data_IF_530660367694
#
_entry.id   IF_530660367694
#
_cell.length_a   1.000
_cell.length_b   1.000
_cell.length_c   1.000
_cell.angle_alpha   90.00
_cell.angle_beta   90.00
_cell.angle_gamma   90.00
#
_symmetry.space_group_name_H-M   'P 1'
#
loop_
_entity.id
_entity.type
_entity.pdbx_description
1 polymer ?
#
# COMPACT_ATOMS: atom_id res chain seq x y z
N UNK A 1 17.24 5.03 6.49
CA UNK A 1 18.38 4.04 4.90
C UNK A 1 18.11 5.28 3.78
N UNK A 2 16.96 6.56 3.88
CA UNK A 2 16.70 7.16 3.27
C UNK A 2 17.81 8.97 3.42
N UNK A 3 17.65 9.04 4.07
CA UNK A 3 18.61 10.23 4.92
C UNK A 3 19.97 9.95 4.70
N UNK A 4 20.45 8.89 5.18
CA UNK A 4 21.89 8.38 4.98
C UNK A 4 22.15 8.00 3.26
N UNK A 5 21.10 7.61 2.74
CA UNK A 5 21.40 7.83 1.04
C UNK A 5 21.21 8.65 0.59
N UNK A 6 20.72 9.85 0.89
CA UNK A 6 20.62 11.50 0.19
C UNK A 6 21.83 12.00 0.90
N UNK A 7 22.40 12.07 2.67
CA UNK A 7 23.38 11.86 2.91
C UNK A 7 24.79 12.12 2.48
N UNK A 8 25.05 10.88 0.91
CA UNK A 8 26.37 10.46 0.67
C UNK A 8 26.09 10.89 -0.67
N UNK A 9 25.65 11.66 -0.84
CA UNK A 9 25.29 12.16 -2.69
C UNK A 9 25.10 14.07 -2.80
N UNK A 10 26.16 14.68 -3.67
CA UNK A 10 25.65 16.12 -3.64
C UNK A 10 24.84 16.43 -3.85
N UNK A 11 24.06 17.81 -3.56
CA UNK A 11 23.22 18.22 -3.48
C UNK A 11 22.16 18.69 -4.49
N UNK A 12 23.27 18.18 -6.08
CA UNK A 12 22.60 18.61 -7.12
C UNK A 12 22.11 16.99 -7.55
N UNK A 13 22.59 16.07 -6.83
CA UNK A 13 21.74 15.09 -7.30
C UNK A 13 21.13 14.02 -6.61
N UNK A 14 20.43 14.82 -5.28
CA UNK A 14 19.82 14.08 -4.28
C UNK A 14 18.39 14.04 -5.11
N UNK A 15 17.35 14.38 -6.15
CA UNK A 15 16.95 14.63 -7.11
C UNK A 15 17.14 12.87 -7.80
N UNK A 16 18.25 12.65 -8.39
CA UNK A 16 18.62 11.24 -8.97
C UNK A 16 18.40 10.08 -8.01
N UNK A 17 19.48 10.29 -7.01
CA UNK A 17 19.15 8.89 -5.91
C UNK A 17 18.00 9.12 -5.39
N UNK A 18 16.81 10.37 -4.99
CA UNK A 18 15.69 9.85 -4.67
C UNK A 18 14.72 8.92 -6.15
N UNK A 19 15.08 9.69 -7.04
CA UNK A 19 14.22 8.89 -8.14
C UNK A 19 15.01 7.34 -8.49
N UNK A 20 16.29 6.87 -7.80
CA UNK A 20 16.88 5.61 -8.33
C UNK A 20 16.20 4.70 -7.00
N UNK A 21 15.96 5.07 -6.00
CA UNK A 21 15.47 4.85 -4.68
C UNK A 21 14.22 4.24 -4.90
N UNK A 22 13.48 5.13 -5.43
CA UNK A 22 11.92 5.01 -5.83
C UNK A 22 11.65 4.08 -6.69
N UNK A 23 12.47 4.65 -7.75
CA UNK A 23 12.83 2.93 -8.87
C UNK A 23 12.99 1.56 -8.09
N UNK A 24 13.73 1.58 -7.59
CA UNK A 24 13.89 0.04 -7.02
C UNK A 24 12.86 -0.36 -6.36
N UNK A 25 12.03 0.85 -5.46
CA UNK A 25 10.88 -0.02 -4.58
C UNK A 25 9.97 -0.32 -5.54
N UNK A 26 9.36 0.41 -6.78
CA UNK A 26 8.34 -0.03 -7.47
C UNK A 26 9.03 -1.24 -8.11
N UNK A 27 10.07 -1.23 -9.04
CA UNK A 27 10.67 -2.81 -9.77
C UNK A 27 10.80 -4.25 -8.35
N UNK A 28 11.14 -4.05 -7.40
CA UNK A 28 11.03 -5.04 -6.18
C UNK A 28 8.88 -5.02 -5.42
N UNK A 29 8.41 -4.35 -6.08
CA UNK A 29 6.46 -4.41 -5.62
C UNK A 29 6.21 -5.83 -6.94
N UNK A 30 6.69 -5.21 -8.50
CA UNK A 30 6.47 -5.67 -9.29
C UNK A 30 6.84 -7.14 -9.41
N UNK A 31 8.27 -7.62 -8.79
CA UNK A 31 9.00 -9.09 -8.96
C UNK A 31 8.42 -9.18 -7.50
N UNK A 32 8.52 -8.68 -6.59
CA UNK A 32 7.95 -9.48 -4.96
C UNK A 32 6.74 -9.94 -4.63
N UNK A 33 5.99 -9.29 -5.13
CA UNK A 33 4.42 -9.59 -4.89
C UNK A 33 3.78 -11.19 -5.45
N UNK A 34 4.69 -10.98 -6.91
CA UNK A 34 4.00 -12.72 -7.65
C UNK A 34 5.33 -13.63 -7.33
N UNK A 35 6.51 -13.25 -6.79
CA UNK A 35 7.23 -14.06 -6.75
C UNK A 35 7.22 -14.89 -5.17
N UNK A 36 6.79 -13.96 -3.92
CA UNK A 36 5.86 -14.42 -2.83
C UNK A 36 4.61 -15.22 -2.72
N UNK A 37 3.74 -14.79 -3.58
CA UNK A 37 2.34 -15.41 -3.84
C UNK A 37 3.19 -16.77 -4.24
N UNK A 38 4.01 -17.23 -5.45
CA UNK A 38 4.49 -18.17 -6.36
C UNK A 38 5.09 -19.24 -5.07
N UNK A 39 5.72 -18.70 -4.32
CA UNK A 39 6.45 -19.58 -3.21
C UNK A 39 5.22 -19.72 -1.64
N UNK A 40 4.29 -19.05 -1.91
CA UNK A 40 3.34 -19.17 -0.91
C UNK A 40 2.66 -20.48 -1.58
N UNK A 41 2.21 -20.72 -2.77
CA UNK A 41 1.54 -21.30 -3.70
C UNK A 41 1.98 -22.57 -3.29
N UNK A 42 3.63 -23.28 -3.82
CA UNK A 42 3.80 -24.25 -3.92
C UNK A 42 4.47 -25.29 -3.02
N UNK A 43 4.83 -24.07 -2.00
CA UNK A 43 5.69 -24.52 -0.63
C UNK A 43 4.91 -23.80 0.42
N UNK A 44 3.88 -23.28 0.82
CA UNK A 44 3.11 -23.45 1.71
C UNK A 44 2.92 -21.71 2.22
N UNK A 45 2.38 -21.35 2.71
CA UNK A 45 2.73 -19.67 3.74
C UNK A 45 4.14 -19.70 4.67
N UNK A 46 4.38 -20.77 5.23
CA UNK A 46 5.64 -20.92 5.70
C UNK A 46 6.62 -20.30 5.35
N UNK A 47 6.71 -20.62 4.28
CA UNK A 47 7.70 -20.80 3.23
C UNK A 47 8.25 -19.22 2.54
N UNK A 48 7.46 -18.49 2.40
CA UNK A 48 7.37 -17.23 1.99
C UNK A 48 8.21 -16.32 3.46
N UNK A 49 7.66 -17.02 4.39
CA UNK A 49 7.85 -16.18 5.82
C UNK A 49 9.91 -16.64 6.64
N UNK A 50 10.31 -17.89 5.77
CA UNK A 50 11.32 -17.90 5.73
C UNK A 50 12.43 -17.66 4.54
N UNK A 51 11.89 -17.53 3.85
CA UNK A 51 12.07 -16.74 2.37
C UNK A 51 12.72 -15.28 2.66
N UNK A 52 11.53 -14.53 3.31
CA UNK A 52 11.87 -13.07 3.59
C UNK A 52 12.91 -13.10 4.89
N UNK A 53 12.54 -14.24 5.94
CA UNK A 53 13.72 -13.86 6.89
C UNK A 53 15.19 -13.93 6.19
N UNK A 54 15.20 -14.98 5.28
CA UNK A 54 16.34 -15.14 5.12
C UNK A 54 16.91 -14.02 3.95
N UNK A 55 16.34 -13.92 3.48
CA UNK A 55 16.40 -12.08 2.59
C UNK A 55 16.98 -11.14 3.91
N UNK A 56 16.12 -10.93 4.71
CA UNK A 56 16.27 -9.99 5.97
C UNK A 56 17.67 -9.99 6.62
N UNK A 57 17.60 -11.22 6.78
CA UNK A 57 19.37 -11.55 7.48
C UNK A 57 20.59 -11.29 6.84
N UNK A 58 20.71 -11.93 5.33
CA UNK A 58 21.10 -11.31 3.58
C UNK A 58 21.61 -9.77 3.91
N UNK A 59 20.42 -9.34 3.70
CA UNK A 59 20.42 -7.33 3.77
C UNK A 59 21.11 -7.00 5.24
N UNK A 60 20.94 -7.59 5.94
CA UNK A 60 21.67 -6.98 7.38
C UNK A 60 23.01 -7.56 7.30
N UNK A 61 23.43 -8.66 6.65
CA UNK A 61 24.91 -8.74 6.82
C UNK A 61 25.18 -8.29 5.78
N UNK A 62 25.01 -7.78 4.21
CA UNK A 62 25.24 -7.06 3.18
C UNK A 62 25.67 -5.54 3.81
N UNK A 63 24.72 -5.26 4.37
CA UNK A 63 25.23 -3.91 5.49
C UNK A 63 26.25 -4.18 6.45
N UNK A 64 26.12 -5.00 6.83
CA UNK A 64 27.40 -4.62 8.23
C UNK A 64 28.91 -5.32 6.73
N UNK A 65 28.93 -5.72 6.19
CA UNK A 65 29.77 -5.87 5.21
C UNK A 65 30.19 -4.73 4.05
N UNK A 66 29.87 -3.95 3.71
CA UNK A 66 29.44 -3.29 2.69
C UNK A 66 29.68 -1.77 3.15
N UNK A 67 28.85 -1.52 4.27
CA UNK A 67 28.91 -0.17 4.61
C UNK A 67 29.88 0.25 5.13
N UNK A 68 30.80 1.25 5.06
CA UNK A 68 31.91 1.60 5.73
C UNK A 68 31.92 2.53 6.73
N UNK A 69 31.80 1.61 7.93
CA UNK A 69 32.02 2.40 9.36
C UNK A 69 32.40 3.68 9.65
N UNK A 70 32.63 4.50 8.47
CA UNK A 70 33.15 5.91 8.59
C UNK A 70 32.47 6.40 7.36
N UNK A 71 31.05 7.24 7.52
CA UNK A 71 30.52 7.86 7.04
C UNK A 71 30.92 9.21 8.05
N UNK A 72 31.89 10.42 8.18
CA UNK A 72 31.72 11.40 8.81
C UNK A 72 29.94 12.15 8.84
N UNK A 73 29.46 11.38 8.29
CA UNK A 73 27.87 11.62 8.29
C UNK A 73 27.63 11.89 10.00
N UNK A 74 28.15 13.47 10.54
CA UNK A 74 27.39 13.98 11.53
C UNK A 74 26.06 14.72 11.05
N UNK A 75 24.88 13.64 10.71
CA UNK A 75 23.60 13.98 10.80
C UNK A 75 23.54 14.79 11.64
N UNK A 76 23.39 16.26 11.22
CA UNK A 76 23.01 17.42 12.16
C UNK A 76 21.97 16.79 13.08
N UNK A 77 22.41 16.81 14.70
CA UNK A 77 21.59 16.18 15.29
C UNK A 77 20.25 16.96 15.20
N UNK A 78 19.25 16.01 14.54
CA UNK A 78 17.86 16.70 14.21
C UNK A 78 17.36 16.83 15.22
N UNK A 79 17.21 17.96 16.40
CA UNK A 79 16.71 17.81 17.73
C UNK A 79 15.44 17.27 17.65
N UNK A 80 15.08 16.88 18.48
CA UNK A 80 13.83 16.17 18.37
C UNK A 80 12.59 17.13 18.64
N UNK A 81 13.19 18.53 18.85
CA UNK A 81 12.45 19.88 19.23
C UNK A 81 11.83 20.31 17.38
N UNK A 82 13.03 20.23 16.63
CA UNK A 82 13.16 20.31 15.15
C UNK A 82 11.90 19.60 14.79
N UNK A 83 11.67 18.24 14.48
CA UNK A 83 10.93 17.24 14.07
C UNK A 83 9.88 17.06 14.65
N UNK A 84 9.76 17.80 15.67
CA UNK A 84 8.18 18.25 16.80
C UNK A 84 7.55 19.26 16.01
N UNK A 85 8.64 20.15 16.04
CA UNK A 85 7.92 21.49 15.42
C UNK A 85 7.44 21.42 13.92
N UNK A 86 7.91 20.55 13.13
CA UNK A 86 7.21 19.88 11.47
C UNK A 86 5.63 19.27 12.33
N UNK A 87 5.73 18.88 12.94
CA UNK A 87 4.26 18.43 13.46
C UNK A 87 3.11 19.48 13.83
N UNK A 88 3.71 20.35 14.01
CA UNK A 88 3.24 21.91 14.42
C UNK A 88 2.46 22.30 13.36
N UNK A 89 2.75 22.22 12.09
CA UNK A 89 2.30 22.51 10.77
C UNK A 89 1.03 21.82 10.42
N UNK A 90 -0.26 22.32 10.04
CA UNK A 90 -1.31 22.11 10.11
C UNK A 90 -1.47 21.04 8.78
N UNK A 91 -0.42 21.40 7.39
CA UNK A 91 -0.44 20.74 6.33
C UNK A 91 -0.02 19.50 6.76
N UNK A 92 0.72 19.37 7.73
CA UNK A 92 1.24 18.14 8.18
C UNK A 92 0.09 17.15 8.25
N UNK A 93 -0.46 17.49 9.35
CA UNK A 93 -2.00 17.02 10.07
C UNK A 93 -2.69 16.83 8.88
N UNK A 94 -2.98 17.40 7.98
CA UNK A 94 -3.62 17.19 6.81
C UNK A 94 -3.47 15.97 5.98
N UNK A 95 -1.96 16.04 5.53
CA UNK A 95 -1.72 15.02 5.26
C UNK A 95 -1.80 13.23 5.61
N UNK A 96 -1.73 13.36 7.29
CA UNK A 96 -1.40 12.77 8.22
C UNK A 96 -3.39 12.10 8.37
N UNK A 97 -3.94 12.98 8.33
CA UNK A 97 -5.69 12.44 8.50
C UNK A 97 -6.52 11.89 6.96
N UNK A 98 -5.37 12.39 5.88
CA UNK A 98 -5.82 11.92 4.59
C UNK A 98 -5.24 10.15 4.97
N UNK A 99 -4.12 10.22 4.68
CA UNK A 99 -3.77 9.24 4.68
C UNK A 99 -4.09 8.18 6.03
N UNK A 100 -4.72 8.46 7.15
CA UNK A 100 -5.34 7.32 7.75
C UNK A 100 -6.74 7.24 7.97
N UNK A 101 -7.62 7.83 7.26
CA UNK A 101 -8.68 8.17 6.41
C UNK A 101 -8.78 6.94 5.44
N UNK A 102 -8.10 7.07 4.44
CA UNK A 102 -7.43 6.07 3.44
C UNK A 102 -7.32 4.63 4.16
N UNK A 103 -6.23 4.85 4.95
CA UNK A 103 -5.55 3.66 5.78
C UNK A 103 -7.09 2.52 6.11
N UNK A 104 -8.16 3.67 7.18
CA UNK A 104 -9.12 3.26 7.57
C UNK A 104 -10.51 2.81 6.21
N UNK A 105 -10.33 3.09 5.67
CA UNK A 105 -11.25 2.96 4.42
C UNK A 105 -10.89 1.66 3.66
N UNK A 106 -9.52 1.05 3.88
CA UNK A 106 -9.38 0.32 3.35
C UNK A 106 -9.22 -1.04 4.18
N UNK A 107 -9.06 -0.84 5.26
CA UNK A 107 -8.30 -2.18 5.96
C UNK A 107 -9.68 -2.43 7.23
N UNK A 108 -11.05 -1.41 7.19
CA UNK A 108 -12.02 -2.07 7.87
C UNK A 108 -12.62 -2.77 6.86
N UNK A 109 -12.83 -2.64 5.38
CA UNK A 109 -13.39 -3.72 5.06
C UNK A 109 -13.02 -4.84 4.74
N UNK A 110 -11.55 -4.45 4.45
CA UNK A 110 -11.04 -5.67 4.21
C UNK A 110 -11.18 -6.72 5.46
N UNK A 111 -10.93 -6.63 6.66
CA UNK A 111 -10.82 -7.31 7.93
C UNK A 111 -12.57 -7.89 7.95
N UNK A 112 -13.42 -6.57 7.66
CA UNK A 112 -14.75 -7.62 7.91
C UNK A 112 -15.42 -8.06 6.94
N UNK A 113 -14.88 -7.97 5.47
CA UNK A 113 -15.57 -8.81 4.69
C UNK A 113 -16.12 -9.87 4.41
N UNK A 114 -15.84 -11.22 4.98
CA UNK A 114 -16.18 -12.18 5.22
C UNK A 114 -17.28 -12.44 6.19
N UNK A 115 -17.04 -11.91 7.17
CA UNK A 115 -18.10 -11.96 8.31
C UNK A 115 -19.21 -10.94 8.28
N UNK A 116 -19.36 -9.77 7.08
CA UNK A 116 -20.39 -9.21 6.41
C UNK A 116 -20.94 -9.89 5.55
N UNK A 117 -20.55 -10.71 4.45
CA UNK A 117 -21.02 -11.67 3.49
C UNK A 117 -21.83 -12.88 3.93
N UNK A 118 -21.26 -13.25 5.14
CA UNK A 118 -22.04 -14.41 6.02
C UNK A 118 -23.13 -13.63 7.04
N UNK A 119 -22.77 -12.77 7.76
CA UNK A 119 -23.59 -12.38 8.96
C UNK A 119 -24.43 -11.21 8.46
N UNK A 120 -24.46 -10.82 7.59
CA UNK A 120 -25.01 -9.37 7.45
C UNK A 120 -26.02 -9.70 6.35
N UNK A 121 -25.54 -10.16 4.85
CA UNK A 121 -25.34 -10.68 3.80
C UNK A 121 -26.06 -11.92 2.98
N UNK A 122 -26.16 -12.89 4.65
CA UNK A 122 -26.50 -14.16 4.30
C UNK A 122 -26.02 -14.99 3.37
N UNK A 123 -24.72 -14.48 2.73
CA UNK A 123 -24.71 -15.10 1.45
C UNK A 123 -23.61 -16.79 2.03
N UNK A 124 -23.72 -17.69 1.35
CA UNK A 124 -23.19 -19.41 1.92
C UNK A 124 -21.77 -19.15 1.69
N UNK A 125 -21.60 -19.40 2.70
CA UNK A 125 -19.74 -19.77 2.92
C UNK A 125 -18.99 -20.51 1.59
N UNK A 126 -19.83 -21.12 0.85
CA UNK A 126 -19.23 -21.67 -0.16
C UNK A 126 -18.87 -20.77 -1.36
N UNK A 127 -19.70 -19.31 -1.23
CA UNK A 127 -19.84 -18.62 -2.51
C UNK A 127 -18.65 -17.63 -1.76
N UNK A 128 -18.33 -17.32 -0.68
CA UNK A 128 -17.13 -16.31 -0.28
C UNK A 128 -15.71 -16.17 -0.87
N UNK A 129 -15.37 -17.41 -1.28
CA UNK A 129 -14.39 -17.78 -2.11
C UNK A 129 -14.56 -17.37 -3.29
N UNK A 130 -15.54 -17.16 -4.31
CA UNK A 130 -15.82 -16.81 -5.69
C UNK A 130 -15.75 -15.28 -5.17
N UNK A 131 -16.33 -14.61 -4.34
CA UNK A 131 -16.60 -13.23 -4.14
C UNK A 131 -15.03 -12.70 -3.83
N UNK A 132 -14.17 -13.20 -3.02
CA UNK A 132 -13.24 -12.87 -3.11
C UNK A 132 -12.66 -13.12 -4.07
N UNK A 133 -12.20 -14.22 -5.03
CA UNK A 133 -11.76 -13.96 -6.26
C UNK A 133 -11.98 -12.96 -7.60
N UNK A 134 -13.60 -12.80 -7.26
CA UNK A 134 -13.61 -11.63 -8.33
C UNK A 134 -12.93 -9.96 -7.59
N UNK A 135 -12.98 -10.44 -6.30
CA UNK A 135 -12.69 -8.86 -5.66
C UNK A 135 -11.21 -8.83 -6.12
N UNK A 136 -9.99 -10.23 -6.36
CA UNK A 136 -9.03 -10.18 -6.86
C UNK A 136 -8.97 -9.69 -8.45
N UNK A 137 -9.72 -10.18 -9.18
CA UNK A 137 -10.21 -10.05 -10.61
C UNK A 137 -10.51 -7.92 -10.51
N UNK A 138 -11.08 -7.72 -10.12
CA UNK A 138 -11.43 -6.26 -9.74
C UNK A 138 -10.30 -5.74 -9.33
N UNK A 139 -9.67 -5.97 -8.51
CA UNK A 139 -8.20 -5.06 -7.99
C UNK A 139 -7.30 -5.30 -8.98
N UNK A 140 -6.90 -6.49 -9.92
CA UNK A 140 -6.29 -6.39 -11.26
C UNK A 140 -6.68 -5.42 -12.01
N UNK A 141 -8.00 -5.50 -12.56
CA UNK A 141 -8.65 -4.59 -13.27
C UNK A 141 -8.47 -2.45 -13.30
N UNK A 142 -8.51 -2.85 -11.86
CA UNK A 142 -8.06 -1.64 -10.91
C UNK A 142 -6.87 -1.01 -11.22
N UNK A 143 -5.33 -1.76 -11.24
CA UNK A 143 -4.64 -1.97 -11.30
C UNK A 143 -4.28 -0.90 -13.08
N UNK A 144 -4.53 -1.65 -13.74
CA UNK A 144 -4.40 -0.69 -15.49
C UNK A 144 -5.30 0.38 -15.36
N UNK A 145 -6.52 0.35 -14.46
CA UNK A 145 -7.11 2.02 -14.47
C UNK A 145 -6.50 2.76 -13.49
N UNK A 146 -6.00 2.44 -12.47
CA UNK A 146 -5.37 3.65 -11.70
C UNK A 146 -4.01 4.09 -12.33
N UNK A 147 -3.64 3.00 -13.08
CA UNK A 147 -2.02 4.13 -13.83
C UNK A 147 -2.48 4.84 -14.73
N UNK A 148 -3.48 4.46 -15.51
CA UNK A 148 -3.85 5.90 -16.82
C UNK A 148 -4.21 7.05 -16.02
N UNK A 149 -5.70 6.85 -14.66
CA UNK A 149 -5.83 8.09 -14.36
C UNK A 149 -4.76 8.78 -13.36
N UNK A 150 -3.90 8.49 -13.18
CA UNK A 150 -2.55 9.16 -12.42
C UNK A 150 -1.94 10.11 -12.88
N UNK A 151 -1.90 10.13 -14.50
CA UNK A 151 -1.06 10.67 -15.63
C UNK A 151 -1.64 11.64 -15.47
N UNK A 152 -2.72 12.40 -14.77
CA UNK A 152 -3.66 13.57 -15.26
C UNK A 152 -3.84 14.53 -14.82
N UNK A 153 -3.04 14.42 -13.39
CA UNK A 153 -2.99 15.37 -12.71
C UNK A 153 -3.18 15.35 -11.01
N UNK A 154 -2.16 15.29 -10.22
CA UNK A 154 -1.94 14.55 -8.89
C UNK A 154 -3.06 14.88 -7.70
N UNK A 155 -2.93 15.84 -7.51
CA UNK A 155 -4.16 16.65 -6.50
C UNK A 155 -5.56 16.50 -6.64
N UNK A 156 -6.04 17.11 -7.99
CA UNK A 156 -7.62 16.22 -8.22
C UNK A 156 -8.10 15.26 -8.81
N UNK A 157 -7.14 14.28 -8.38
CA UNK A 157 -6.92 12.51 -8.64
C UNK A 157 -7.28 11.69 -7.51
N UNK A 158 -6.44 11.98 -6.40
CA UNK A 158 -6.39 11.98 -5.11
C UNK A 158 -7.50 12.58 -4.31
N UNK A 159 -8.02 13.77 -4.44
CA UNK A 159 -9.33 14.00 -4.23
C UNK A 159 -10.60 13.10 -4.94
N UNK A 160 -10.72 13.07 -5.96
CA UNK A 160 -11.41 12.37 -6.72
C UNK A 160 -11.22 10.79 -6.47
N UNK A 161 -10.16 10.14 -6.06
CA UNK A 161 -10.36 9.04 -5.68
C UNK A 161 -10.84 8.36 -4.12
N UNK A 162 -10.43 9.78 -3.24
CA UNK A 162 -11.02 9.41 -1.70
C UNK A 162 -12.66 9.51 -1.34
N UNK A 163 -12.93 10.46 -2.93
CA UNK A 163 -14.92 11.16 -2.86
C UNK A 163 -15.23 9.32 -3.36
N UNK A 164 -14.56 9.14 -4.19
CA UNK A 164 -14.95 7.70 -4.64
C UNK A 164 -15.25 6.63 -3.92
N UNK A 165 -13.94 6.49 -3.07
CA UNK A 165 -13.78 5.91 -2.08
C UNK A 165 -14.83 5.54 -1.19
N UNK A 166 -15.37 6.81 -0.49
CA UNK A 166 -15.87 7.04 0.66
C UNK A 166 -17.59 7.01 -0.22
N UNK A 167 -17.80 7.11 -1.64
CA UNK A 167 -18.73 6.77 -2.07
C UNK A 167 -19.75 5.40 -2.16
N UNK A 168 -18.27 4.65 -2.60
CA UNK A 168 -18.25 3.38 -2.73
C UNK A 168 -18.57 2.51 -1.39
N UNK A 169 -18.14 2.50 -0.13
CA UNK A 169 -18.34 2.51 1.14
C UNK A 169 -19.77 2.87 1.81
N UNK A 170 -20.60 3.81 1.21
CA UNK A 170 -21.25 4.28 2.24
C UNK A 170 -22.92 3.39 1.02
N UNK A 171 -22.16 3.39 -0.73
CA UNK A 171 -23.15 2.21 -1.21
C UNK A 171 -22.79 1.09 -0.72
N UNK A 172 -21.97 0.35 -0.56
CA UNK A 172 -21.86 -1.39 0.29
C UNK A 172 -22.63 -1.26 1.69
N UNK A 173 -22.36 -0.14 2.43
CA UNK A 173 -23.57 -0.31 3.77
C UNK A 173 -24.92 -0.30 3.31
N UNK A 174 -25.30 0.37 2.55
CA UNK A 174 -26.86 0.68 1.78
C UNK A 174 -27.40 -0.69 1.38
N UNK A 175 -26.45 -1.59 0.43
CA UNK A 175 -26.55 -2.75 -0.16
C UNK A 175 -26.43 -3.99 0.37
N UNK A 176 -25.52 -3.98 1.50
CA UNK A 176 -25.33 -4.68 2.75
C UNK A 176 -26.62 -5.71 2.97
N UNK A 177 -27.54 -6.19 2.48
CA UNK A 177 -28.32 -6.74 2.92
C UNK A 177 -28.72 -7.37 1.83
N UNK A 178 -28.23 -7.14 0.72
CA UNK A 178 -28.70 -7.61 -0.83
C UNK A 178 -27.48 -8.48 -1.26
N UNK A 179 -27.52 -9.68 -1.51
CA UNK A 179 -26.48 -10.34 -2.02
C UNK A 179 -25.46 -10.19 -3.58
N UNK A 180 -26.32 -10.26 -4.55
CA UNK A 180 -26.18 -9.81 -5.82
C UNK A 180 -25.45 -8.21 -6.04
N UNK A 181 -26.28 -7.15 -4.94
CA UNK A 181 -25.47 -5.88 -5.54
C UNK A 181 -24.27 -5.68 -4.68
N UNK A 182 -24.30 -6.75 -3.25
CA UNK A 182 -23.00 -6.68 -2.56
C UNK A 182 -21.75 -7.18 -3.34
N UNK A 183 -22.31 -8.13 -4.23
CA UNK A 183 -21.18 -8.66 -5.08
C UNK A 183 -20.53 -8.10 -5.95
N UNK A 184 -21.16 -7.20 -6.25
CA UNK A 184 -20.76 -5.79 -7.19
C UNK A 184 -20.22 -4.52 -6.86
N UNK A 185 -20.68 -4.74 -5.47
CA UNK A 185 -20.00 -3.40 -4.54
C UNK A 185 -18.41 -3.83 -4.43
N UNK A 186 -18.38 -4.99 -4.00
CA UNK A 186 -17.25 -6.10 -3.24
C UNK A 186 -16.01 -5.76 -4.69
N UNK A 187 -16.26 -6.08 -5.78
CA UNK A 187 -15.82 -5.78 -6.94
C UNK A 187 -14.83 -4.34 -7.72
N UNK A 188 -15.94 -3.43 -7.04
CA UNK A 188 -15.68 -1.86 -7.55
C UNK A 188 -14.74 -1.44 -6.26
N UNK A 189 -14.90 -1.75 -5.49
CA UNK A 189 -14.25 -1.37 -4.19
C UNK A 189 -12.72 -2.08 -4.34
N UNK A 190 -12.47 -3.31 -4.86
CA UNK A 190 -11.28 -3.77 -5.02
C UNK A 190 -10.15 -3.11 -6.42
N UNK A 191 -11.15 -2.68 -6.90
CA UNK A 191 -10.89 -1.98 -8.18
C UNK A 191 -10.42 -0.97 -7.85
N UNK A 192 -11.17 0.05 -6.96
CA UNK A 192 -10.73 1.41 -6.59
C UNK A 192 -9.90 1.30 -5.65
N UNK A 193 -9.53 0.36 -4.58
CA UNK A 193 -8.59 0.21 -3.53
C UNK A 193 -7.08 0.09 -4.06
N UNK A 194 -6.91 -0.94 -5.36
CA UNK A 194 -5.69 -0.93 -5.72
C UNK A 194 -5.41 -0.05 -6.66
N UNK A 195 -6.71 0.77 -7.41
CA UNK A 195 -6.09 2.02 -8.44
C UNK A 195 -5.45 2.75 -7.69
N UNK A 196 -6.02 2.87 -6.70
CA UNK A 196 -5.18 4.15 -5.24
C UNK A 196 -3.96 4.02 -4.97
N UNK A 197 -3.73 2.40 -5.17
CA UNK A 197 -2.19 1.80 -4.71
C UNK A 197 -1.04 2.19 -5.65
N UNK A 198 -1.63 2.26 -7.30
CA UNK A 198 -0.68 2.70 -8.22
C UNK A 198 -0.53 4.09 -8.67
#
# INVERSE_FOLDING_TARGET
PMVVAVGLVREDQRALALAGILSRLTVSNVIGVPAGTAIGNIWGWRATFWVMGALGVAATLALAALLPRATGYQAKSASLASEVRVLARQQVWTSLILMLMLMLGQFCLFTYITPTLLEVTGLDENLVPWVLLLNGVGATLGVFLGGKLSDWKLMPSLISMLALQAVTLAIIYLVSPYPLPMVVAIIVWGGLNFAIGT
#
